data_IF_385576648185
#
_entry.id   IF_385576648185
#
_cell.length_a   1.000
_cell.length_b   1.000
_cell.length_c   1.000
_cell.angle_alpha   90.00
_cell.angle_beta   90.00
_cell.angle_gamma   90.00
#
_symmetry.space_group_name_H-M   'P 1'
#
loop_
_entity.id
_entity.type
_entity.pdbx_description
1 polymer ?
#
# COMPACT_ATOMS: atom_id res chain seq x y z
N UNK A 1 59.73 83.07 6.94
CA UNK A 1 58.31 83.59 6.61
C UNK A 1 57.40 82.45 6.63
N UNK A 2 56.96 82.03 8.14
CA UNK A 2 55.44 83.00 8.26
C UNK A 2 54.16 82.33 6.89
N UNK A 3 53.55 81.61 7.35
CA UNK A 3 52.61 81.18 8.92
C UNK A 3 51.67 80.57 8.33
N UNK A 4 50.55 78.98 8.85
CA UNK A 4 49.28 79.35 8.89
C UNK A 4 48.35 78.82 7.94
N UNK A 5 47.99 77.43 8.42
CA UNK A 5 46.99 76.54 8.84
C UNK A 5 45.60 76.04 7.41
N UNK A 6 45.15 75.20 7.82
CA UNK A 6 43.58 74.97 7.99
C UNK A 6 43.38 73.66 7.18
N UNK A 7 42.86 72.52 7.58
CA UNK A 7 41.66 71.89 8.03
C UNK A 7 41.18 71.81 6.66
N UNK A 8 40.29 70.61 6.23
CA UNK A 8 39.75 69.01 7.16
C UNK A 8 39.96 68.21 6.20
N UNK A 9 39.84 66.38 6.81
CA UNK A 9 38.52 65.68 6.78
C UNK A 9 38.30 65.12 4.86
N UNK A 10 38.75 63.81 4.10
CA UNK A 10 38.16 62.84 5.01
C UNK A 10 38.46 61.60 4.86
N UNK A 11 37.86 60.81 5.25
CA UNK A 11 37.85 59.06 4.86
C UNK A 11 38.98 58.06 3.75
N UNK A 12 39.31 57.27 4.17
CA UNK A 12 39.25 55.92 3.99
C UNK A 12 38.64 55.34 2.76
N UNK A 13 39.93 54.22 2.10
CA UNK A 13 40.36 53.20 2.02
C UNK A 13 39.24 52.74 1.41
N UNK A 14 39.67 52.14 -0.35
CA UNK A 14 39.74 50.81 -0.81
C UNK A 14 39.01 49.79 -0.67
N UNK A 15 38.18 49.03 -1.09
CA UNK A 15 38.71 48.64 -2.63
C UNK A 15 37.82 47.33 -2.57
N UNK A 16 37.37 47.46 -4.16
CA UNK A 16 37.04 46.41 -4.65
C UNK A 16 37.03 44.76 -4.66
N UNK A 17 35.87 44.27 -4.99
CA UNK A 17 36.05 42.87 -5.96
C UNK A 17 35.99 41.38 -4.90
N UNK A 18 35.12 40.71 -4.49
CA UNK A 18 35.17 39.09 -5.32
C UNK A 18 34.37 38.53 -4.73
N UNK A 19 33.73 37.67 -5.83
CA UNK A 19 32.94 35.86 -5.27
C UNK A 19 31.37 36.21 -4.48
N UNK A 20 30.59 35.85 -5.43
CA UNK A 20 29.27 35.87 -4.79
C UNK A 20 29.29 34.16 -4.17
N UNK A 21 29.28 33.51 -3.89
CA UNK A 21 29.07 32.06 -3.55
C UNK A 21 27.89 32.32 -2.25
N UNK A 22 26.19 32.31 -3.00
CA UNK A 22 25.36 31.63 -2.30
C UNK A 22 25.35 29.76 -2.65
N UNK A 23 26.12 29.24 -1.76
CA UNK A 23 25.73 28.21 -1.54
C UNK A 23 24.10 27.57 -1.41
N UNK A 24 23.77 26.86 -2.70
CA UNK A 24 22.32 26.70 -2.90
C UNK A 24 22.25 25.19 -1.43
N UNK A 25 21.94 25.26 -0.52
CA UNK A 25 21.20 24.42 -0.01
C UNK A 25 19.99 24.15 -0.58
N UNK A 26 20.09 23.40 -1.76
CA UNK A 26 18.90 22.19 -2.04
C UNK A 26 19.03 21.58 -1.09
N UNK A 27 17.97 21.07 -0.39
CA UNK A 27 17.36 20.05 0.12
C UNK A 27 17.52 18.91 -1.23
N UNK A 28 18.61 18.45 -1.13
CA UNK A 28 18.59 16.86 -1.54
C UNK A 28 17.41 15.93 -1.48
N UNK A 29 15.99 16.26 -1.61
CA UNK A 29 15.08 15.65 -1.82
C UNK A 29 15.91 13.88 -2.35
N UNK A 30 16.44 13.32 -1.37
CA UNK A 30 16.91 11.49 -1.60
C UNK A 30 15.82 10.98 -2.05
N UNK A 31 15.26 10.80 -3.44
CA UNK A 31 14.74 10.07 -3.56
C UNK A 31 15.05 8.70 -3.49
N UNK A 32 14.07 7.81 -2.23
CA UNK A 32 14.76 6.81 -1.72
C UNK A 32 14.03 5.86 -3.05
N UNK A 33 15.34 4.99 -3.39
CA UNK A 33 14.61 3.98 -4.59
C UNK A 33 13.46 3.55 -4.19
N UNK A 34 12.63 3.20 -4.85
CA UNK A 34 10.94 2.88 -4.93
C UNK A 34 10.47 2.41 -5.82
N UNK A 35 9.90 1.12 -5.72
CA UNK A 35 8.94 0.87 -6.88
C UNK A 35 7.47 0.87 -6.89
N UNK A 36 7.04 1.28 -8.00
CA UNK A 36 5.56 1.96 -8.41
C UNK A 36 5.10 0.69 -8.62
N UNK A 37 4.16 0.47 -8.32
CA UNK A 37 2.98 -0.97 -9.44
C UNK A 37 1.92 0.01 -9.78
N UNK A 38 1.26 0.38 -10.88
CA UNK A 38 -0.05 0.49 -11.10
C UNK A 38 -1.21 -0.08 -10.70
N UNK A 39 -2.25 0.67 -10.39
CA UNK A 39 -3.75 0.09 -10.08
C UNK A 39 -3.62 -1.32 -11.21
N UNK A 40 -3.53 -0.62 -12.50
CA UNK A 40 -3.67 -1.79 -13.98
C UNK A 40 -2.75 -2.95 -13.71
N UNK A 41 -1.92 -2.86 -13.54
CA UNK A 41 -0.87 -4.08 -13.31
C UNK A 41 -1.46 -4.94 -11.94
N UNK A 42 -1.99 -4.38 -10.87
CA UNK A 42 -2.17 -5.07 -9.70
C UNK A 42 -3.05 -5.91 -9.90
N UNK A 43 -4.60 -5.09 -10.76
CA UNK A 43 -5.60 -5.72 -11.03
C UNK A 43 -5.10 -6.88 -12.40
N UNK A 44 -4.62 -7.00 -13.12
CA UNK A 44 -4.10 -8.13 -13.94
C UNK A 44 -3.08 -9.11 -12.75
N UNK A 45 -2.09 -8.87 -12.38
CA UNK A 45 -1.78 -9.95 -11.18
C UNK A 45 -2.70 -10.77 -10.38
N UNK A 46 -3.82 -9.67 -9.72
CA UNK A 46 -4.92 -10.62 -9.12
C UNK A 46 -5.73 -11.45 -9.85
N UNK A 47 -6.67 -10.81 -11.18
CA UNK A 47 -6.80 -11.34 -11.65
C UNK A 47 -6.67 -13.11 -12.29
N UNK A 48 -5.48 -13.42 -12.36
CA UNK A 48 -4.84 -14.23 -13.06
C UNK A 48 -4.48 -15.57 -12.37
N UNK A 49 -5.33 -15.14 -10.48
CA UNK A 49 -5.39 -16.14 -9.86
C UNK A 49 -6.58 -16.11 -9.13
N UNK A 50 -7.53 -15.76 -10.03
CA UNK A 50 -8.68 -16.35 -9.76
C UNK A 50 -9.63 -16.94 -11.24
N UNK A 51 -10.84 -17.52 -11.19
CA UNK A 51 -11.21 -18.28 -10.23
C UNK A 51 -10.64 -18.87 -9.19
N UNK A 52 -11.49 -18.77 -7.45
CA UNK A 52 -10.83 -19.10 -6.72
C UNK A 52 -11.85 -19.87 -5.73
N UNK A 53 -11.83 -21.15 -5.72
CA UNK A 53 -12.37 -22.07 -4.24
C UNK A 53 -11.59 -21.88 -3.55
N UNK A 54 -12.86 -21.48 -2.13
CA UNK A 54 -12.47 -21.46 -1.03
C UNK A 54 -13.48 -22.15 0.07
N UNK A 55 -13.06 -23.18 0.26
CA UNK A 55 -13.92 -24.26 0.82
C UNK A 55 -14.08 -23.73 2.47
N UNK A 56 -15.25 -23.62 3.62
CA UNK A 56 -15.74 -22.83 4.33
C UNK A 56 -16.07 -24.29 5.30
N UNK A 57 -15.13 -24.33 6.53
CA UNK A 57 -14.98 -25.19 6.98
C UNK A 57 -16.17 -26.26 7.59
N UNK A 58 -16.93 -27.33 6.32
CA UNK A 58 -18.00 -28.09 6.65
C UNK A 58 -19.42 -27.46 6.50
N UNK A 59 -19.78 -26.87 6.14
CA UNK A 59 -20.62 -25.75 5.20
C UNK A 59 -21.46 -25.62 4.00
N UNK A 60 -19.73 -25.02 3.43
CA UNK A 60 -20.30 -24.69 1.60
C UNK A 60 -19.01 -24.36 0.97
N UNK A 61 -18.57 -24.31 0.22
CA UNK A 61 -17.49 -23.84 -0.57
C UNK A 61 -17.93 -22.58 -1.43
N UNK A 62 -17.17 -21.57 -1.46
CA UNK A 62 -17.22 -20.04 -2.31
C UNK A 62 -16.88 -20.13 -3.65
N UNK A 63 -16.93 -20.32 -4.31
CA UNK A 63 -16.28 -19.81 -5.72
C UNK A 63 -15.97 -17.97 -5.96
N UNK A 64 -15.23 -17.71 -5.14
CA UNK A 64 -14.26 -16.25 -5.51
C UNK A 64 -14.47 -16.10 -6.68
N UNK A 65 -14.83 -14.67 -7.52
CA UNK A 65 -14.34 -14.36 -8.96
C UNK A 65 -13.24 -13.30 -8.84
N UNK A 66 -12.83 -12.86 -9.60
CA UNK A 66 -11.17 -11.89 -9.81
C UNK A 66 -12.47 -10.50 -9.21
N UNK A 67 -11.95 -10.12 -8.35
CA UNK A 67 -12.38 -9.03 -7.72
C UNK A 67 -11.71 -7.65 -8.67
N UNK A 68 -12.51 -6.31 -8.39
CA UNK A 68 -12.16 -5.59 -8.79
C UNK A 68 -11.59 -4.65 -7.58
N UNK A 69 -10.40 -3.96 -7.87
CA UNK A 69 -9.13 -3.47 -6.99
C UNK A 69 -9.81 -1.65 -7.57
N UNK A 70 -10.02 -1.08 -5.52
CA UNK A 70 -9.77 0.30 -5.44
C UNK A 70 -9.13 0.75 -4.51
N UNK A 71 -8.31 1.67 -5.31
CA UNK A 71 -7.26 2.50 -4.04
C UNK A 71 -8.12 3.46 -3.63
N UNK A 72 -7.66 3.34 -1.70
CA UNK A 72 -8.31 4.24 -0.81
C UNK A 72 -6.68 5.14 -0.53
N UNK A 73 -6.33 5.69 -0.77
CA UNK A 73 -4.57 6.25 -0.28
C UNK A 73 -4.99 7.32 1.13
N UNK A 74 -6.42 7.97 1.44
CA UNK A 74 -7.07 8.50 2.04
C UNK A 74 -6.54 8.21 3.58
N UNK A 75 -6.70 6.33 3.18
CA UNK A 75 -6.54 5.66 4.76
C UNK A 75 -5.82 4.42 4.23
N UNK A 76 -4.60 4.71 3.63
CA UNK A 76 -3.57 4.07 2.78
C UNK A 76 -3.87 2.50 2.63
N UNK A 77 -4.99 2.18 1.86
CA UNK A 77 -5.55 0.38 1.99
C UNK A 77 -5.89 0.44 0.46
N UNK A 78 -6.37 -0.81 0.06
CA UNK A 78 -7.07 -1.09 -1.11
C UNK A 78 -8.45 -1.79 -0.55
N UNK A 79 -9.54 -1.45 -1.09
CA UNK A 79 -10.67 -2.00 -1.70
C UNK A 79 -10.46 -2.79 -2.98
N UNK A 80 -11.14 -4.01 -2.25
CA UNK A 80 -11.37 -5.32 -3.31
C UNK A 80 -13.45 -5.60 -3.23
N UNK A 81 -13.86 -5.31 -4.50
CA UNK A 81 -15.30 -5.76 -4.57
C UNK A 81 -15.11 -6.96 -5.72
N UNK A 82 -15.81 -8.25 -4.81
CA UNK A 82 -15.91 -9.49 -5.20
C UNK A 82 -17.22 -9.87 -5.39
N UNK A 83 -17.39 -10.66 -6.52
CA UNK A 83 -18.57 -11.71 -7.03
C UNK A 83 -18.06 -13.03 -6.46
N UNK A 84 -19.10 -13.59 -5.49
CA UNK A 84 -18.75 -14.42 -5.01
C UNK A 84 -20.25 -15.19 -5.28
N UNK A 85 -20.39 -17.14 -5.55
CA UNK A 85 -20.97 -18.18 -5.80
C UNK A 85 -20.74 -19.16 -4.33
N UNK A 86 -21.57 -19.37 -3.84
CA UNK A 86 -21.85 -19.96 -2.40
C UNK A 86 -22.97 -21.02 -2.59
N UNK A 87 -21.60 -22.48 -2.91
CA UNK A 87 -22.44 -23.96 -2.94
C UNK A 87 -21.94 -24.79 -1.69
N UNK A 88 -22.84 -25.67 -1.67
CA UNK A 88 -22.50 -26.37 -0.71
C UNK A 88 -23.64 -27.75 0.08
N UNK A 89 -23.38 -28.95 0.94
CA UNK A 89 -24.21 -29.33 1.27
C UNK A 89 -25.47 -28.67 2.46
N UNK A 90 -25.34 -27.76 3.01
CA UNK A 90 -25.78 -27.04 4.16
C UNK A 90 -26.59 -25.85 2.92
N UNK A 91 -26.64 -25.79 2.27
CA UNK A 91 -27.68 -24.87 0.78
C UNK A 91 -28.06 -25.84 0.06
N UNK A 92 -29.20 -25.58 0.07
CA UNK A 92 -30.30 -26.17 -0.96
C UNK A 92 -30.22 -25.97 -2.09
N UNK A 93 -29.12 -24.54 -2.75
CA UNK A 93 -28.53 -24.64 -3.88
C UNK A 93 -27.48 -23.72 -4.15
N UNK A 94 -27.31 -22.97 -4.98
CA UNK A 94 -25.95 -22.25 -5.14
C UNK A 94 -26.56 -20.89 -4.92
N UNK A 95 -25.83 -19.70 -4.57
CA UNK A 95 -26.27 -18.51 -3.97
C UNK A 95 -25.36 -17.37 -4.42
N UNK A 96 -25.31 -16.66 -5.82
CA UNK A 96 -24.47 -15.64 -5.82
C UNK A 96 -24.64 -14.63 -5.01
N UNK A 97 -23.42 -13.94 -4.90
CA UNK A 97 -23.75 -12.66 -3.95
C UNK A 97 -22.51 -11.83 -4.16
N UNK A 98 -22.24 -10.85 -3.48
CA UNK A 98 -21.20 -10.02 -3.75
C UNK A 98 -20.47 -9.35 -2.11
N UNK A 99 -19.11 -9.46 -2.07
CA UNK A 99 -18.55 -8.88 -0.77
C UNK A 99 -17.60 -7.43 -1.26
N UNK A 100 -17.66 -6.65 -0.48
CA UNK A 100 -16.59 -6.05 -0.43
C UNK A 100 -15.29 -5.92 0.79
N UNK A 101 -14.16 -5.82 0.39
CA UNK A 101 -13.41 -5.71 1.48
C UNK A 101 -12.53 -4.75 1.43
N UNK A 102 -11.87 -4.29 2.50
CA UNK A 102 -10.95 -3.55 2.73
C UNK A 102 -9.40 -3.83 3.43
N UNK A 103 -8.39 -3.81 2.87
CA UNK A 103 -7.13 -4.16 4.16
C UNK A 103 -5.88 -3.28 3.66
N UNK A 104 -4.87 -3.37 4.36
CA UNK A 104 -3.75 -2.69 3.86
C UNK A 104 -2.73 -3.61 3.98
N UNK A 105 -1.71 -3.24 3.10
CA UNK A 105 -0.97 -4.44 2.86
C UNK A 105 0.77 -4.42 3.55
N UNK A 106 1.25 -4.84 3.81
CA UNK A 106 2.54 -5.20 4.27
C UNK A 106 3.47 -6.02 3.75
N UNK A 107 4.94 -5.55 3.66
CA UNK A 107 6.30 -6.89 3.36
C UNK A 107 6.60 -7.47 4.63
N UNK A 108 6.64 -8.49 4.78
CA UNK A 108 6.64 -9.51 5.51
C UNK A 108 8.60 -10.07 5.07
N UNK A 109 9.23 -9.48 5.72
CA UNK A 109 10.82 -10.01 5.75
C UNK A 109 11.12 -11.25 5.48
N UNK A 110 10.58 -11.82 6.74
CA UNK A 110 10.92 -13.03 7.53
C UNK A 110 10.90 -14.62 6.37
N UNK A 111 9.79 -14.46 5.16
CA UNK A 111 9.79 -15.47 3.85
C UNK A 111 9.49 -14.53 2.72
N UNK A 112 9.61 -13.51 2.78
CA UNK A 112 9.44 -12.22 1.69
C UNK A 112 8.00 -12.46 1.07
N UNK A 113 6.96 -12.36 1.53
CA UNK A 113 5.33 -12.14 1.26
C UNK A 113 5.32 -10.51 1.50
N UNK A 114 3.97 -10.50 0.94
CA UNK A 114 3.08 -9.78 0.33
C UNK A 114 2.01 -9.89 1.05
N UNK A 115 1.59 -9.58 2.11
CA UNK A 115 0.74 -9.94 3.32
C UNK A 115 -0.76 -8.90 3.14
N UNK A 116 -1.64 -9.00 3.31
CA UNK A 116 -2.82 -8.17 3.09
C UNK A 116 -3.16 -8.26 4.84
N UNK A 117 -3.37 -6.99 5.19
CA UNK A 117 -3.76 -7.27 6.93
C UNK A 117 -5.04 -6.42 7.23
N UNK A 118 -5.04 -6.45 8.23
CA UNK A 118 -6.19 -5.26 9.34
C UNK A 118 -7.32 -5.47 8.29
N UNK A 119 -8.03 -6.82 7.92
CA UNK A 119 -8.97 -6.87 6.46
C UNK A 119 -10.28 -6.45 7.55
N UNK A 120 -10.68 -5.60 6.69
CA UNK A 120 -12.33 -5.49 6.87
C UNK A 120 -13.58 -5.88 6.21
N UNK A 121 -13.95 -6.45 6.89
CA UNK A 121 -14.89 -6.96 5.59
C UNK A 121 -16.45 -6.11 5.77
N UNK A 122 -16.51 -5.34 4.63
CA UNK A 122 -17.63 -4.46 4.25
C UNK A 122 -19.26 -5.55 4.04
N UNK A 123 -19.88 -4.86 3.48
CA UNK A 123 -21.62 -5.81 3.25
C UNK A 123 -21.58 -6.50 2.61
N UNK A 124 -22.49 -7.81 2.85
CA UNK A 124 -22.43 -9.08 2.35
C UNK A 124 -23.93 -8.61 1.36
N UNK A 125 -23.75 -8.73 0.39
CA UNK A 125 -24.57 -8.71 -0.72
C UNK A 125 -25.03 -10.34 -1.36
N UNK A 126 -26.11 -10.73 -0.53
CA UNK A 126 -26.52 -12.10 -1.56
C UNK A 126 -28.33 -12.05 -1.47
N UNK A 127 -28.65 -11.51 -2.95
CA UNK A 127 -30.30 -11.34 -3.38
C UNK A 127 -31.15 -12.70 -3.33
N UNK A 128 -30.56 -14.20 -3.44
CA UNK A 128 -31.04 -15.37 -3.30
C UNK A 128 -31.11 -15.68 -1.72
N UNK A 129 -30.52 -14.99 -0.61
CA UNK A 129 -30.94 -15.34 0.57
C UNK A 129 -31.72 -14.46 1.42
N UNK A 130 -32.19 -15.17 1.87
CA UNK A 130 -33.70 -14.58 2.98
C UNK A 130 -32.82 -13.65 3.74
N UNK A 131 -33.61 -12.27 3.86
CA UNK A 131 -33.50 -10.92 4.67
C UNK A 131 -32.85 -11.35 5.72
N UNK A 132 -33.50 -12.01 6.68
CA UNK A 132 -32.87 -12.13 8.31
C UNK A 132 -31.64 -12.85 8.46
N UNK A 133 -31.52 -13.67 7.31
CA UNK A 133 -30.49 -14.47 7.22
C UNK A 133 -29.07 -13.57 6.86
N UNK A 134 -29.15 -12.65 5.57
CA UNK A 134 -28.26 -11.65 5.07
C UNK A 134 -28.04 -10.59 5.93
N UNK A 135 -29.17 -10.08 7.67
CA UNK A 135 -28.79 -9.71 8.41
C UNK A 135 -28.03 -10.16 9.24
N UNK A 136 -28.19 -11.13 9.41
CA UNK A 136 -27.16 -11.94 10.36
C UNK A 136 -26.19 -12.16 10.49
N UNK A 137 -25.86 -12.84 8.57
CA UNK A 137 -24.43 -12.30 8.11
C UNK A 137 -23.70 -10.66 8.22
N UNK A 138 -24.40 -9.88 8.18
CA UNK A 138 -23.97 -8.50 7.91
C UNK A 138 -23.75 -7.89 9.34
N UNK A 139 -23.97 -8.37 10.61
CA UNK A 139 -24.08 -8.77 12.18
C UNK A 139 -22.69 -9.01 12.53
N UNK A 140 -22.58 -9.97 11.95
CA UNK A 140 -21.44 -10.89 12.38
C UNK A 140 -20.17 -10.73 11.49
N UNK A 141 -20.39 -10.33 10.18
CA UNK A 141 -19.19 -10.29 9.21
C UNK A 141 -17.62 -9.45 9.94
N UNK A 142 -17.85 -8.57 10.71
CA UNK A 142 -16.52 -7.97 10.93
C UNK A 142 -15.84 -8.78 12.02
N UNK A 143 -16.67 -9.88 12.81
CA UNK A 143 -15.99 -10.45 13.84
C UNK A 143 -15.52 -11.97 13.17
N UNK A 144 -15.83 -12.08 12.04
CA UNK A 144 -15.57 -13.10 11.36
C UNK A 144 -13.96 -12.78 10.48
N UNK A 145 -14.12 -11.50 10.34
CA UNK A 145 -12.82 -10.85 9.85
C UNK A 145 -11.69 -10.48 10.62
N UNK A 146 -11.81 -10.48 11.78
CA UNK A 146 -10.89 -10.35 12.71
C UNK A 146 -10.45 -12.07 13.43
N UNK A 147 -11.40 -12.78 13.44
CA UNK A 147 -10.49 -14.26 13.66
C UNK A 147 -10.05 -15.06 12.72
N UNK A 148 -10.45 -14.85 11.18
CA UNK A 148 -10.14 -15.44 10.27
C UNK A 148 -9.42 -15.16 9.55
N UNK A 149 -8.89 -13.53 9.37
CA UNK A 149 -8.15 -13.12 8.26
C UNK A 149 -7.29 -12.38 8.88
N UNK A 150 -6.14 -13.17 9.96
CA UNK A 150 -5.58 -12.35 10.63
C UNK A 150 -4.39 -11.41 9.58
N UNK A 151 -3.77 -12.29 8.88
CA UNK A 151 -3.28 -11.88 6.98
C UNK A 151 -3.10 -12.95 6.00
N UNK A 152 -3.40 -12.76 4.94
CA UNK A 152 -3.75 -12.87 4.14
C UNK A 152 -2.12 -12.99 3.48
N UNK A 153 -1.10 -14.27 2.70
CA UNK A 153 -0.24 -14.07 1.43
C UNK A 153 -1.03 -13.73 0.62
N UNK A 154 -1.00 -12.54 0.18
CA UNK A 154 -1.30 -12.30 -1.29
C UNK A 154 -0.43 -12.78 -2.71
N UNK A 155 1.07 -12.58 -2.08
CA UNK A 155 1.99 -13.05 -3.22
C UNK A 155 3.36 -13.46 -2.47
N UNK A 156 4.14 -14.05 -2.95
CA UNK A 156 5.65 -14.62 -2.65
C UNK A 156 6.77 -13.90 -3.14
N UNK A 157 7.27 -12.66 -3.12
CA UNK A 157 8.37 -12.60 -3.81
C UNK A 157 9.45 -13.50 -4.40
N UNK A 158 10.18 -13.77 -5.82
CA UNK A 158 10.77 -14.74 -5.80
C UNK A 158 12.22 -13.91 -5.42
N UNK A 159 13.04 -14.56 -4.76
CA UNK A 159 14.75 -14.76 -4.33
C UNK A 159 15.22 -13.77 -5.69
N UNK A 160 14.99 -14.12 -6.89
CA UNK A 160 15.70 -13.37 -8.05
C UNK A 160 15.17 -12.15 -7.70
N UNK A 161 13.96 -11.55 -7.65
CA UNK A 161 13.28 -10.61 -7.68
C UNK A 161 13.59 -9.61 -6.64
N UNK A 162 14.31 -10.10 -5.20
CA UNK A 162 14.93 -9.22 -4.10
C UNK A 162 16.41 -9.14 -4.28
N UNK A 163 17.04 -10.11 -5.14
CA UNK A 163 18.43 -10.42 -4.71
C UNK A 163 19.04 -9.28 -5.27
N UNK A 164 18.95 -8.23 -5.92
CA UNK A 164 19.67 -7.07 -6.21
C UNK A 164 19.61 -5.77 -5.11
N UNK A 165 18.69 -6.03 -4.42
CA UNK A 165 18.29 -4.82 -3.14
C UNK A 165 19.13 -5.55 -2.09
N UNK A 166 18.93 -6.99 -1.95
CA UNK A 166 19.07 -7.69 -0.77
C UNK A 166 20.51 -7.69 -0.50
N UNK A 167 21.83 -7.63 -1.76
CA UNK A 167 22.65 -7.41 -1.86
C UNK A 167 22.91 -6.37 -1.47
N UNK A 168 22.80 -5.21 -1.80
CA UNK A 168 22.86 -3.86 -1.12
C UNK A 168 22.39 -3.46 -0.02
N UNK A 169 22.30 -4.61 1.09
CA UNK A 169 21.48 -4.50 2.40
C UNK A 169 20.19 -3.73 2.66
N UNK A 170 19.31 -3.73 1.52
CA UNK A 170 17.98 -3.29 1.20
C UNK A 170 16.78 -3.79 1.48
N UNK A 171 15.65 -3.69 2.21
CA UNK A 171 14.62 -4.81 1.52
C UNK A 171 13.66 -3.75 1.69
N UNK A 172 12.55 -4.34 1.08
CA UNK A 172 11.06 -3.37 1.22
C UNK A 172 10.72 -3.06 2.19
N UNK A 173 10.25 -1.66 2.33
CA UNK A 173 9.77 -1.42 3.58
C UNK A 173 8.40 -1.15 3.12
N UNK A 174 7.85 0.10 4.19
CA UNK A 174 6.86 0.20 3.91
C UNK A 174 5.94 0.41 3.08
N UNK A 175 4.87 0.01 2.59
CA UNK A 175 4.04 0.05 1.46
C UNK A 175 2.85 1.02 1.47
N UNK A 176 3.00 2.03 0.44
CA UNK A 176 1.83 3.30 0.86
C UNK A 176 1.00 3.19 -0.73
N UNK A 177 -0.05 2.92 -0.27
CA UNK A 177 -1.18 3.57 -1.51
C UNK A 177 -1.27 4.87 -1.76
N UNK A 178 -1.15 4.86 -3.13
CA UNK A 178 -1.31 6.29 -4.04
C UNK A 178 -2.40 6.46 -4.92
N UNK A 179 -2.68 7.57 -5.49
CA UNK A 179 -3.86 7.70 -5.94
C UNK A 179 -3.88 7.08 -7.93
N UNK A 180 -2.69 6.53 -7.98
CA UNK A 180 -1.87 6.08 -8.77
C UNK A 180 -1.89 4.28 -8.64
N UNK A 181 -1.72 4.00 -7.76
CA UNK A 181 -1.01 3.09 -7.47
C UNK A 181 -0.35 2.35 -6.22
N UNK A 182 0.73 1.38 -6.21
CA UNK A 182 1.17 0.91 -4.81
C UNK A 182 2.77 1.75 -5.11
N UNK A 183 3.02 2.27 -4.18
CA UNK A 183 4.64 2.92 -3.67
C UNK A 183 5.19 2.34 -2.56
N UNK A 184 6.28 1.13 -3.25
CA UNK A 184 7.39 0.42 -1.98
C UNK A 184 8.56 1.05 -1.59
N UNK A 185 8.92 1.78 -0.79
CA UNK A 185 9.64 2.17 -0.35
C UNK A 185 10.92 0.92 -0.07
N UNK A 186 12.32 1.52 0.01
CA UNK A 186 13.56 0.56 0.43
C UNK A 186 14.16 0.92 1.06
N UNK A 187 14.08 0.58 2.48
CA UNK A 187 14.62 0.73 3.63
C UNK A 187 16.11 -0.59 3.84
N UNK A 188 17.15 0.13 4.63
CA UNK A 188 18.46 -0.75 4.97
C UNK A 188 17.43 -2.09 6.01
N UNK A 189 18.60 -2.88 5.84
CA UNK A 189 17.93 -4.14 6.21
C UNK A 189 18.79 -3.83 8.01
N UNK A 190 17.98 -4.09 8.70
CA UNK A 190 18.42 -4.09 10.61
C UNK A 190 19.46 -5.44 10.30
N UNK A 191 20.15 -5.10 11.12
CA UNK A 191 21.44 -5.06 11.83
C UNK A 191 21.30 -6.64 12.06
#
# INVERSE_FOLDING_TARGET
>A
MLEHRRRFLDAAARGLVLGGMAALWWPAAHAQPGYNVSLEQLQDMVGRKFPRNVPVAGLMDLTVQAPNLRLLPEVNRLGALMAVDAAGPALRRSHTGTFDVEFALRYEASDRTLRAHQLKLGRLDFPGLKPAVSELLNTYAPALADQSLREVVLHQLRPQDTAVFDGLGLQPGPITVTPKGLAVAFVPKPL
#
